data_IF_822668480858
#
_entry.id   IF_822668480858
#
_cell.length_a   1.000
_cell.length_b   1.000
_cell.length_c   1.000
_cell.angle_alpha   90.00
_cell.angle_beta   90.00
_cell.angle_gamma   90.00
#
_symmetry.space_group_name_H-M   'P 1'
#
loop_
_entity.id
_entity.type
_entity.pdbx_description
1 polymer ?
#
# COMPACT_ATOMS: atom_id res chain seq x y z
N UNK A 1 -27.26 -6.66 -3.01
CA UNK A 1 -26.60 -6.08 -4.21
C UNK A 1 -25.18 -5.07 -4.45
N UNK A 2 -25.25 -4.51 -3.23
CA UNK A 2 -24.48 -3.25 -2.63
C UNK A 2 -23.42 -3.97 -2.58
N UNK A 3 -22.81 -5.47 -1.86
CA UNK A 3 -21.49 -6.34 -1.97
C UNK A 3 -20.88 -6.45 -2.94
N UNK A 4 -21.92 -6.78 -3.59
CA UNK A 4 -21.38 -7.33 -5.36
C UNK A 4 -20.38 -6.19 -6.50
N UNK A 5 -20.78 -5.25 -6.23
CA UNK A 5 -20.49 -3.60 -6.45
C UNK A 5 -19.10 -3.32 -5.98
N UNK A 6 -18.81 -4.25 -4.68
CA UNK A 6 -17.74 -3.11 -4.00
C UNK A 6 -16.69 -4.43 -3.23
N UNK A 7 -16.90 -5.42 -3.76
CA UNK A 7 -16.35 -6.74 -3.35
C UNK A 7 -14.92 -6.82 -3.55
N UNK A 8 -14.86 -6.43 -4.76
CA UNK A 8 -13.06 -6.54 -5.27
C UNK A 8 -12.47 -5.00 -4.46
N UNK A 9 -13.54 -3.81 -4.22
CA UNK A 9 -12.59 -3.29 -3.34
C UNK A 9 -12.37 -3.86 -1.88
N UNK A 10 -13.41 -4.45 -1.12
CA UNK A 10 -12.89 -5.23 0.36
C UNK A 10 -11.84 -6.03 -0.15
N UNK A 11 -11.80 -7.04 -1.08
CA UNK A 11 -10.96 -7.81 -1.23
C UNK A 11 -9.17 -7.02 -1.62
N UNK A 12 -8.95 -6.27 -1.86
CA UNK A 12 -7.79 -5.46 -2.48
C UNK A 12 -7.79 -4.53 -1.23
N UNK A 13 -8.63 -3.95 -0.32
CA UNK A 13 -7.95 -3.24 0.87
C UNK A 13 -7.85 -4.91 2.07
N UNK A 14 -8.21 -5.66 1.96
CA UNK A 14 -7.60 -6.88 3.02
C UNK A 14 -6.11 -7.03 2.23
N UNK A 15 -6.12 -7.30 1.37
CA UNK A 15 -5.07 -7.51 0.52
C UNK A 15 -4.01 -6.53 0.90
N UNK A 16 -3.96 -5.55 0.85
CA UNK A 16 -3.30 -3.82 0.74
C UNK A 16 -2.76 -4.45 2.75
N UNK A 17 -3.87 -4.67 3.50
CA UNK A 17 -3.27 -4.74 4.94
C UNK A 17 -2.60 -5.83 4.87
N UNK A 18 -2.79 -7.14 4.61
CA UNK A 18 -2.04 -7.99 4.59
C UNK A 18 -0.44 -8.13 3.90
N UNK A 19 -0.19 -7.50 3.41
CA UNK A 19 0.91 -7.28 2.15
C UNK A 19 1.74 -5.60 2.99
N UNK A 20 1.08 -5.11 3.49
CA UNK A 20 1.79 -4.44 4.42
C UNK A 20 2.02 -4.86 5.78
N UNK A 21 1.83 -5.48 6.30
CA UNK A 21 2.49 -6.91 7.60
C UNK A 21 3.68 -7.47 6.89
N UNK A 22 3.20 -8.30 6.07
CA UNK A 22 4.16 -9.08 5.23
C UNK A 22 5.32 -8.55 5.24
N UNK A 23 5.31 -7.47 3.83
CA UNK A 23 6.58 -6.23 3.89
C UNK A 23 7.22 -6.01 5.29
N UNK A 24 6.82 -5.53 6.40
CA UNK A 24 7.18 -5.40 7.56
C UNK A 24 8.19 -7.00 8.50
N UNK A 25 7.16 -7.60 8.19
CA UNK A 25 7.90 -9.26 8.59
C UNK A 25 9.28 -9.28 7.80
N UNK A 26 8.82 -9.18 6.61
CA UNK A 26 10.35 -9.98 5.56
C UNK A 26 10.87 -8.64 5.53
N UNK A 27 11.21 -7.27 5.79
CA UNK A 27 11.81 -6.44 6.37
C UNK A 27 13.04 -6.74 7.60
N UNK A 28 12.02 -7.16 8.82
CA UNK A 28 12.62 -7.83 9.67
C UNK A 28 13.65 -9.08 9.50
N UNK A 29 12.70 -10.14 8.90
CA UNK A 29 13.68 -11.34 8.71
C UNK A 29 14.81 -10.89 7.57
N UNK A 30 15.08 -9.94 6.95
CA UNK A 30 16.12 -9.51 6.08
C UNK A 30 17.04 -9.03 7.10
N UNK A 31 16.74 -8.18 7.85
CA UNK A 31 17.48 -6.73 8.78
C UNK A 31 18.15 -8.62 9.86
N UNK A 32 17.26 -9.03 10.43
CA UNK A 32 17.58 -9.84 11.70
C UNK A 32 18.56 -11.31 10.92
N UNK A 33 18.03 -11.70 9.73
CA UNK A 33 18.66 -13.41 9.48
C UNK A 33 18.97 -13.50 7.73
N UNK A 34 19.98 -12.34 7.62
CA UNK A 34 20.44 -11.81 6.14
C UNK A 34 20.88 -13.14 5.34
N UNK A 35 21.53 -14.39 6.34
CA UNK A 35 22.04 -15.46 5.57
C UNK A 35 21.14 -16.59 5.31
N UNK A 36 20.15 -16.57 6.06
CA UNK A 36 18.90 -17.43 5.77
C UNK A 36 18.16 -16.91 4.14
N UNK A 37 17.79 -15.30 4.39
CA UNK A 37 17.06 -14.52 2.76
C UNK A 37 17.90 -14.85 1.82
N UNK A 38 19.40 -15.12 1.87
CA UNK A 38 20.15 -14.91 0.54
C UNK A 38 19.82 -16.23 -0.28
N UNK A 39 19.96 -17.59 0.56
CA UNK A 39 19.95 -18.52 0.13
C UNK A 39 18.33 -19.42 -0.26
N UNK A 40 17.19 -18.62 0.19
CA UNK A 40 15.91 -18.98 -0.19
C UNK A 40 16.12 -18.15 -2.14
N UNK A 41 14.76 -19.29 -2.77
CA UNK A 41 14.85 -18.34 -4.01
C UNK A 41 13.13 -17.35 -3.65
N UNK A 42 14.28 -16.38 -4.13
CA UNK A 42 13.28 -15.01 -4.07
C UNK A 42 11.75 -15.42 -4.53
N UNK A 43 11.39 -15.57 -6.12
CA UNK A 43 9.96 -15.89 -5.86
C UNK A 43 9.17 -16.86 -5.19
N UNK A 44 9.91 -17.76 -5.12
CA UNK A 44 9.10 -18.86 -4.50
C UNK A 44 8.38 -18.15 -2.68
N UNK A 45 9.67 -17.67 -2.23
CA UNK A 45 9.47 -17.30 -0.90
C UNK A 45 8.77 -16.11 -0.60
N UNK A 46 8.81 -14.73 -1.78
CA UNK A 46 7.73 -13.97 -1.85
C UNK A 46 5.85 -14.52 -1.85
N UNK A 47 5.79 -15.95 -2.88
CA UNK A 47 4.66 -16.38 -2.82
C UNK A 47 4.16 -17.04 -1.76
N UNK A 48 5.00 -17.22 -1.23
CA UNK A 48 4.24 -18.07 0.12
C UNK A 48 3.97 -16.91 0.97
N UNK A 49 4.96 -16.28 1.10
CA UNK A 49 5.05 -15.36 2.42
C UNK A 49 3.93 -14.20 1.96
N UNK A 50 3.02 -14.07 0.64
CA UNK A 50 2.29 -13.54 0.34
C UNK A 50 0.80 -14.00 0.69
N UNK A 51 0.65 -15.64 0.73
CA UNK A 51 -0.33 -16.71 0.39
C UNK A 51 -1.34 -16.01 1.98
N UNK A 52 -0.91 -15.91 2.83
CA UNK A 52 -1.93 -15.50 4.05
C UNK A 52 -2.94 -14.56 3.81
N UNK A 53 -2.45 -13.12 3.06
CA UNK A 53 -2.70 -11.90 3.01
C UNK A 53 -3.92 -12.14 1.60
N UNK A 54 -3.87 -13.01 0.47
CA UNK A 54 -4.89 -13.64 -0.15
C UNK A 54 -5.58 -14.12 0.29
N UNK A 55 -5.31 -15.32 1.35
CA UNK A 55 -6.31 -16.03 1.98
C UNK A 55 -7.02 -14.99 2.67
N UNK A 56 -7.18 -14.29 3.39
CA UNK A 56 -8.16 -13.23 4.26
C UNK A 56 -8.11 -12.43 3.53
N UNK A 57 -7.92 -11.77 2.40
CA UNK A 57 -8.92 -11.15 1.09
C UNK A 57 -9.91 -12.08 0.52
N UNK A 58 -9.77 -13.36 0.42
CA UNK A 58 -10.41 -14.44 -0.09
C UNK A 58 -11.47 -14.90 0.62
N UNK A 59 -11.26 -14.95 2.06
CA UNK A 59 -11.94 -15.27 3.00
C UNK A 59 -13.15 -14.98 3.73
N UNK A 60 -12.70 -13.28 3.60
CA UNK A 60 -13.83 -12.17 3.71
C UNK A 60 -14.47 -12.19 2.69
N UNK A 61 -14.31 -12.10 1.56
CA UNK A 61 -15.43 -11.89 0.43
C UNK A 61 -16.21 -13.49 0.24
N UNK A 62 -15.55 -14.43 0.14
CA UNK A 62 -16.60 -15.63 0.39
C UNK A 62 -17.54 -15.87 1.20
N UNK A 63 -16.73 -15.54 2.36
CA UNK A 63 -18.08 -15.53 3.82
C UNK A 63 -19.48 -14.41 3.98
N UNK A 64 -18.49 -13.22 3.07
CA UNK A 64 -19.20 -11.85 2.96
C UNK A 64 -20.68 -12.36 1.54
N UNK A 65 -19.94 -12.94 0.80
CA UNK A 65 -21.15 -13.69 -0.30
C UNK A 65 -22.00 -14.45 0.48
N UNK A 66 -21.98 -16.00 1.21
CA UNK A 66 -22.45 -16.25 2.14
C UNK A 66 -23.64 -15.96 2.71
N UNK A 67 -22.91 -15.09 3.65
CA UNK A 67 -23.37 -14.19 4.74
C UNK A 67 -24.25 -13.04 4.37
N UNK A 68 -23.97 -12.36 3.28
CA UNK A 68 -24.81 -11.42 2.88
C UNK A 68 -26.76 -11.76 3.06
N UNK A 69 -27.25 -10.65 3.40
CA UNK A 69 -28.60 -10.08 3.49
C UNK A 69 -29.34 -9.35 2.71
N UNK A 70 -30.42 -9.27 2.49
CA UNK A 70 -31.12 -8.32 1.63
C UNK A 70 -31.60 -6.91 2.55
N UNK A 71 -31.16 -6.84 4.12
CA UNK A 71 -30.94 -5.60 4.65
C UNK A 71 -31.03 -4.61 4.02
N UNK A 72 -32.04 -3.49 3.88
CA UNK A 72 -31.31 -2.36 3.55
C UNK A 72 -30.69 -1.39 4.32
N UNK A 73 -29.55 -1.13 3.17
CA UNK A 73 -28.42 -0.18 4.52
C UNK A 73 -28.44 1.11 3.56
N UNK A 74 -28.03 1.90 4.43
CA UNK A 74 -28.49 3.65 3.86
C UNK A 74 -27.31 4.09 3.06
N UNK A 75 -26.05 3.59 3.30
CA UNK A 75 -24.81 3.93 2.64
C UNK A 75 -24.27 2.55 1.68
N UNK A 76 -23.52 2.69 0.67
CA UNK A 76 -23.08 1.70 -0.17
C UNK A 76 -21.45 1.33 0.11
N UNK A 77 -20.72 1.07 1.29
CA UNK A 77 -19.63 1.03 1.93
C UNK A 77 -19.08 -0.14 2.67
N UNK A 78 -17.40 -0.75 2.75
CA UNK A 78 -17.44 -1.71 2.72
C UNK A 78 -17.82 -1.82 4.32
N UNK A 79 -17.72 -0.93 5.39
CA UNK A 79 -17.93 -1.54 6.72
C UNK A 79 -19.48 -2.11 6.99
N UNK A 80 -20.02 -1.44 5.93
CA UNK A 80 -21.87 -1.46 6.31
C UNK A 80 -22.39 -2.36 5.44
N UNK A 81 -21.55 -3.01 4.17
CA UNK A 81 -21.89 -3.94 2.91
C UNK A 81 -21.85 -5.09 3.82
N UNK A 82 -20.98 -5.16 4.83
CA UNK A 82 -20.31 -6.54 6.00
C UNK A 82 -21.49 -6.64 6.93
N UNK A 83 -22.37 -7.71 6.87
CA UNK A 83 -22.99 -8.06 8.45
C UNK A 83 -21.91 -8.48 9.44
N UNK A 84 -22.92 -8.11 10.26
CA UNK A 84 -21.72 -8.46 11.37
C UNK A 84 -21.09 -9.25 12.31
N UNK A 85 -21.73 -10.03 11.56
CA UNK A 85 -21.02 -11.49 11.56
C UNK A 85 -19.32 -11.40 11.03
N UNK A 86 -19.35 -11.11 9.98
CA UNK A 86 -18.56 -10.82 8.85
C UNK A 86 -17.16 -9.97 9.65
N UNK A 87 -17.73 -8.40 9.89
CA UNK A 87 -17.43 -7.24 9.81
C UNK A 87 -16.52 -7.32 11.18
N UNK A 88 -17.09 -8.12 12.19
CA UNK A 88 -16.15 -8.30 13.61
C UNK A 88 -14.77 -8.73 13.53
N UNK A 89 -14.70 -9.75 12.72
CA UNK A 89 -13.51 -10.72 12.12
C UNK A 89 -12.63 -9.74 11.62
N UNK A 90 -13.58 -9.31 10.39
CA UNK A 90 -12.53 -8.53 9.59
C UNK A 90 -12.34 -7.22 10.46
N UNK A 91 -11.96 -6.58 11.36
CA UNK A 91 -11.84 -5.83 11.30
C UNK A 91 -10.87 -5.99 12.88
N UNK A 92 -11.06 -7.25 13.53
CA UNK A 92 -10.12 -8.01 14.42
C UNK A 92 -8.75 -8.49 13.89
N UNK A 93 -9.18 -8.85 12.76
CA UNK A 93 -8.28 -9.59 11.99
C UNK A 93 -6.98 -8.49 11.15
N UNK A 94 -7.79 -7.47 11.03
CA UNK A 94 -6.87 -6.30 10.29
C UNK A 94 -5.94 -5.37 11.70
N UNK A 95 -7.05 -5.51 12.68
CA UNK A 95 -6.46 -5.04 14.06
C UNK A 95 -4.96 -5.89 14.27
N UNK A 96 -4.69 -6.92 14.69
CA UNK A 96 -3.71 -8.13 14.49
C UNK A 96 -2.45 -8.03 13.77
N UNK A 97 -3.48 -7.64 12.32
CA UNK A 97 -2.40 -7.41 11.02
C UNK A 97 -1.33 -5.98 11.41
N UNK A 98 -2.18 -5.10 11.52
CA UNK A 98 -1.67 -3.43 12.19
C UNK A 98 -0.59 -3.96 13.27
N UNK A 99 -0.73 -4.36 14.43
CA UNK A 99 -0.18 -4.54 15.33
C UNK A 99 1.25 -5.84 14.52
N UNK A 100 1.00 -6.63 14.26
CA UNK A 100 2.10 -7.67 13.91
C UNK A 100 2.54 -6.61 13.14
N UNK A 101 2.61 -5.63 11.87
CA UNK A 101 3.05 -4.88 11.35
C UNK A 101 4.12 -3.83 12.39
N UNK A 102 3.63 -3.18 12.95
CA UNK A 102 4.02 -2.06 13.76
C UNK A 102 5.39 -3.11 15.08
N UNK A 103 4.72 -3.94 15.72
CA UNK A 103 6.04 -4.93 16.26
C UNK A 103 7.18 -5.25 15.35
N UNK A 104 6.88 -6.16 14.42
CA UNK A 104 8.06 -6.41 13.45
C UNK A 104 8.92 -5.12 13.08
N UNK A 105 7.99 -3.68 12.18
CA UNK A 105 8.80 -2.40 12.16
C UNK A 105 9.89 -1.98 13.10
N UNK A 106 9.30 -2.43 14.70
CA UNK A 106 10.25 -1.40 15.52
C UNK A 106 11.29 -2.45 15.67
N UNK A 107 11.14 -3.61 15.72
CA UNK A 107 11.66 -4.66 15.76
C UNK A 107 12.65 -4.48 14.73
N UNK A 108 12.83 -4.39 13.26
CA UNK A 108 13.59 -4.15 12.37
C UNK A 108 14.23 -3.23 12.55
N UNK A 109 14.09 -2.26 13.50
CA UNK A 109 14.51 -0.88 13.60
C UNK A 109 15.49 -1.19 14.40
N UNK A 110 15.14 -2.00 15.40
CA UNK A 110 16.46 -1.92 17.00
C UNK A 110 17.46 -3.04 16.48
N UNK A 111 17.00 -3.70 15.88
CA UNK A 111 17.64 -4.52 14.99
C UNK A 111 18.93 -4.46 14.17
N UNK A 112 18.48 -3.08 13.14
CA UNK A 112 19.27 -2.37 12.67
C UNK A 112 20.24 -1.55 13.08
N UNK A 113 19.65 -0.91 14.35
CA UNK A 113 20.65 0.23 15.14
C UNK A 113 21.74 -0.60 16.01
N UNK A 114 21.24 -1.91 16.42
CA UNK A 114 21.98 -3.13 17.20
C UNK A 114 23.57 -3.27 16.08
N UNK A 115 22.93 -3.78 15.01
CA UNK A 115 23.63 -4.26 13.90
C UNK A 115 25.02 -2.83 13.74
N UNK A 116 24.20 -1.65 13.06
CA UNK A 116 24.77 -0.81 13.18
C UNK A 116 26.48 0.01 13.79
N UNK A 117 25.69 -0.52 15.51
CA UNK A 117 26.99 -0.81 16.40
C UNK A 117 27.61 -1.71 16.59
N UNK A 118 27.43 -3.04 15.74
CA UNK A 118 28.48 -4.08 16.08
C UNK A 118 28.78 -4.19 14.53
N UNK A 119 28.52 -3.58 13.40
CA UNK A 119 29.53 -3.83 12.05
C UNK A 119 29.18 -2.25 11.57
N UNK A 120 30.05 -1.02 12.24
CA UNK A 120 30.14 -0.44 11.57
C UNK A 120 30.58 -0.11 10.16
N UNK A 121 31.43 -0.66 9.83
CA UNK A 121 32.03 -1.11 8.33
C UNK A 121 31.11 -1.77 7.29
N UNK A 122 29.82 -2.15 7.33
CA UNK A 122 28.71 -2.59 6.40
C UNK A 122 27.73 -1.98 5.99
N UNK A 123 27.84 -1.22 4.88
CA UNK A 123 26.91 -0.92 3.98
C UNK A 123 25.06 -1.47 3.79
N UNK A 124 24.16 -0.70 5.31
CA UNK A 124 23.01 -0.98 5.40
C UNK A 124 22.29 0.16 4.71
N UNK A 125 22.46 0.60 3.84
CA UNK A 125 22.13 2.24 2.88
C UNK A 125 20.65 1.72 2.33
N UNK A 126 20.60 0.52 1.73
CA UNK A 126 19.39 0.03 0.93
C UNK A 126 18.70 -0.68 2.19
N UNK A 127 18.68 -1.06 2.78
CA UNK A 127 17.71 -1.15 4.20
C UNK A 127 17.10 0.09 5.17
N UNK A 128 18.26 1.03 5.20
CA UNK A 128 17.57 2.79 6.07
C UNK A 128 16.91 2.70 5.07
N UNK A 129 17.13 2.98 3.44
CA UNK A 129 15.93 3.87 2.48
C UNK A 129 14.82 3.16 2.36
N UNK A 130 14.59 2.08 2.73
CA UNK A 130 13.33 1.27 2.60
C UNK A 130 12.86 0.99 4.08
N UNK A 131 13.49 1.53 5.15
CA UNK A 131 12.93 1.90 6.90
C UNK A 131 12.21 3.23 6.89
N UNK A 132 13.29 4.16 5.80
CA UNK A 132 12.22 5.78 6.09
C UNK A 132 11.14 5.59 4.89
N UNK A 133 10.87 4.94 3.97
CA UNK A 133 9.55 5.09 3.02
C UNK A 133 8.80 4.58 3.94
N UNK A 134 8.92 2.66 4.85
CA UNK A 134 8.14 2.25 5.00
C UNK A 134 7.46 3.02 6.81
N UNK A 135 8.31 3.55 7.15
CA UNK A 135 7.95 4.47 8.51
C UNK A 135 6.76 5.42 7.59
N UNK A 136 7.11 6.36 6.29
CA UNK A 136 6.17 7.03 6.33
C UNK A 136 4.81 6.37 6.17
N UNK A 137 4.64 5.71 5.12
CA UNK A 137 3.58 4.48 5.01
C UNK A 137 3.09 3.81 6.11
N UNK A 138 3.57 3.74 7.34
CA UNK A 138 3.38 3.35 8.57
C UNK A 138 2.80 4.05 9.32
N UNK A 139 3.26 5.47 9.78
CA UNK A 139 2.66 6.59 10.28
C UNK A 139 0.97 7.03 9.38
N UNK A 140 0.77 7.26 8.28
CA UNK A 140 -0.16 7.63 7.49
C UNK A 140 -1.24 6.33 7.63
N UNK A 141 -1.11 4.72 7.21
CA UNK A 141 -1.99 3.75 7.68
C UNK A 141 -2.14 3.92 8.99
N UNK A 142 -1.36 4.02 10.13
CA UNK A 142 -2.06 4.35 11.29
C UNK A 142 -2.97 5.19 12.20
N UNK A 143 -2.13 6.76 11.49
CA UNK A 143 -2.84 7.17 11.24
C UNK A 143 -4.66 7.35 10.82
N UNK A 144 -4.35 6.90 9.75
CA UNK A 144 -5.77 6.10 9.06
C UNK A 144 -6.60 5.78 10.23
N UNK A 145 -6.19 4.77 10.26
CA UNK A 145 -6.75 3.03 11.20
C UNK A 145 -7.07 3.50 12.22
N UNK A 146 -6.20 4.76 13.00
CA UNK A 146 -6.35 4.85 14.75
C UNK A 146 -8.02 5.81 14.76
N UNK A 147 -7.62 6.50 13.72
CA UNK A 147 -8.98 7.72 13.70
C UNK A 147 -10.28 6.70 13.20
N UNK A 148 -10.17 5.57 12.39
CA UNK A 148 -11.50 5.05 12.20
C UNK A 148 -11.74 4.25 13.29
N UNK A 149 -10.95 3.29 13.85
CA UNK A 149 -10.80 2.22 14.93
C UNK A 149 -11.01 2.97 16.29
N UNK A 150 -10.80 4.11 16.98
CA UNK A 150 -10.68 4.88 17.89
C UNK A 150 -11.76 5.32 18.00
N UNK A 151 -12.24 6.09 16.98
CA UNK A 151 -13.62 7.08 16.16
C UNK A 151 -14.79 6.27 16.97
N UNK A 152 -14.56 4.92 16.24
CA UNK A 152 -16.01 3.74 16.35
C UNK A 152 -16.05 3.47 17.96
N UNK A 153 -14.90 3.10 18.28
CA UNK A 153 -14.57 2.64 19.86
C UNK A 153 -15.19 3.91 20.73
N UNK A 154 -14.84 4.89 20.77
CA UNK A 154 -14.80 6.38 21.54
C UNK A 154 -16.06 6.31 21.76
N UNK A 155 -17.20 6.34 20.55
CA UNK A 155 -18.73 7.00 20.07
C UNK A 155 -19.37 5.58 21.26
N UNK A 156 -18.56 4.25 20.78
CA UNK A 156 -19.28 3.51 21.49
C UNK A 156 -19.35 3.39 22.95
N UNK A 157 -18.06 3.76 23.44
CA UNK A 157 -18.28 3.82 25.54
C UNK A 157 -18.36 4.75 25.85
N UNK A 158 -18.98 5.97 24.62
CA UNK A 158 -19.80 7.47 24.93
C UNK A 158 -21.16 7.05 24.79
N UNK A 159 -22.04 5.68 24.81
CA UNK A 159 -23.34 5.28 24.58
C UNK A 159 -23.95 6.16 23.52
N UNK A 160 -23.26 6.43 22.62
CA UNK A 160 -23.77 7.54 21.43
C UNK A 160 -24.69 6.49 20.69
N UNK A 161 -25.78 6.92 20.03
CA UNK A 161 -26.53 6.41 19.17
C UNK A 161 -26.14 5.81 18.15
N UNK A 162 -26.61 4.47 18.04
CA UNK A 162 -25.99 3.38 17.19
C UNK A 162 -26.18 4.12 15.47
N UNK A 163 -26.97 4.77 15.39
CA UNK A 163 -26.93 6.20 14.20
C UNK A 163 -25.87 6.97 13.72
N UNK A 164 -25.44 7.12 14.95
CA UNK A 164 -24.20 8.46 14.99
C UNK A 164 -22.55 7.84 14.68
N UNK A 165 -22.37 6.44 15.27
CA UNK A 165 -21.76 5.52 15.21
C UNK A 165 -21.47 5.08 13.55
N UNK A 166 -22.53 4.62 12.93
CA UNK A 166 -22.41 4.54 11.79
C UNK A 166 -22.58 5.55 10.48
N UNK A 167 -22.94 6.76 10.78
CA UNK A 167 -22.69 7.99 10.29
C UNK A 167 -20.91 8.34 10.55
N UNK A 168 -20.37 7.99 11.28
CA UNK A 168 -18.94 7.87 11.85
C UNK A 168 -17.95 7.26 10.97
N UNK A 169 -19.10 5.60 11.05
CA UNK A 169 -18.22 5.03 10.06
C UNK A 169 -18.20 5.45 8.80
N UNK A 170 -19.21 5.46 7.70
CA UNK A 170 -19.61 6.34 6.42
C UNK A 170 -18.72 7.48 6.04
N UNK A 171 -18.37 8.38 7.02
CA UNK A 171 -17.19 9.17 6.41
C UNK A 171 -15.46 8.70 6.86
N UNK A 172 -15.88 7.91 7.42
CA UNK A 172 -14.22 7.15 7.99
C UNK A 172 -13.59 6.73 6.78
N UNK A 173 -14.78 6.22 5.77
CA UNK A 173 -13.82 5.67 3.96
C UNK A 173 -13.34 6.79 3.74
N UNK A 174 -14.01 7.87 3.53
CA UNK A 174 -12.69 8.61 3.00
C UNK A 174 -11.56 8.85 3.38
N UNK A 175 -11.43 9.05 4.66
CA UNK A 175 -10.20 8.35 5.38
C UNK A 175 -8.93 7.43 4.73
N UNK A 176 -10.17 6.23 4.81
CA UNK A 176 -9.27 5.20 4.48
C UNK A 176 -8.84 5.06 2.47
N UNK A 177 -9.47 6.60 2.00
CA UNK A 177 -9.75 6.11 0.49
C UNK A 177 -7.95 6.57 0.07
N UNK A 178 -7.51 7.84 1.29
CA UNK A 178 -5.64 8.18 1.53
C UNK A 178 -4.89 6.87 1.40
N UNK A 179 -5.24 6.42 2.37
CA UNK A 179 -4.73 4.67 2.76
C UNK A 179 -4.37 3.76 1.31
N UNK A 180 -5.01 3.71 0.24
CA UNK A 180 -5.32 3.09 -1.15
C UNK A 180 -3.88 3.74 -1.74
N UNK A 181 -3.93 4.99 -1.80
CA UNK A 181 -3.24 5.66 -2.68
C UNK A 181 -1.62 5.66 -2.11
N UNK A 182 -1.64 5.78 -0.95
CA UNK A 182 -0.53 6.31 -0.30
C UNK A 182 0.78 5.41 -0.52
N UNK A 183 0.73 4.26 -0.91
CA UNK A 183 1.37 3.29 -1.20
C UNK A 183 2.26 3.53 -2.47
N UNK A 184 1.59 4.07 -3.71
CA UNK A 184 2.29 4.49 -4.49
C UNK A 184 2.78 5.66 -4.72
N UNK A 185 2.04 6.82 -4.01
CA UNK A 185 2.10 8.31 -4.10
C UNK A 185 4.22 8.40 -3.26
N UNK A 186 4.26 7.67 -1.81
CA UNK A 186 4.91 8.22 -1.08
C UNK A 186 6.14 7.06 -1.43
N UNK A 187 5.69 5.70 -2.39
CA UNK A 187 7.04 5.15 -3.33
C UNK A 187 7.56 5.37 -4.09
N UNK A 188 6.39 6.57 -5.00
CA UNK A 188 7.14 7.02 -6.36
C UNK A 188 7.97 8.59 -5.28
N UNK A 189 7.51 9.06 -4.49
CA UNK A 189 8.35 10.61 -4.01
C UNK A 189 9.53 10.42 -2.98
N UNK A 190 10.13 9.30 -2.82
CA UNK A 190 11.04 8.32 -1.78
C UNK A 190 12.09 7.41 -3.04
N UNK A 191 11.38 6.95 -3.82
CA UNK A 191 12.10 5.93 -4.81
C UNK A 191 12.40 6.21 -5.84
N UNK A 192 13.63 7.43 -6.06
CA UNK A 192 14.63 7.38 -7.19
C UNK A 192 14.82 6.28 -8.41
N UNK A 193 14.77 5.11 -8.19
CA UNK A 193 14.80 3.79 -9.01
C UNK A 193 13.54 3.48 -9.41
N UNK A 194 12.02 3.75 -8.80
CA UNK A 194 11.35 3.29 -8.94
C UNK A 194 10.59 4.55 -9.87
N UNK A 195 10.57 5.80 -9.55
CA UNK A 195 10.89 6.94 -10.90
C UNK A 195 11.28 6.68 -12.23
N UNK A 196 12.12 6.28 -11.96
CA UNK A 196 13.07 5.97 -13.29
C UNK A 196 12.67 4.77 -14.27
N UNK A 197 12.46 3.70 -13.80
CA UNK A 197 11.54 1.90 -14.24
C UNK A 197 10.31 2.67 -14.58
N UNK A 198 9.73 3.73 -13.90
CA UNK A 198 8.22 4.10 -14.14
C UNK A 198 8.19 5.07 -15.43
N UNK A 199 9.28 5.70 -15.46
CA UNK A 199 9.49 6.82 -16.30
C UNK A 199 9.66 6.40 -17.56
N UNK A 200 10.31 5.09 -17.96
CA UNK A 200 10.99 4.31 -18.95
C UNK A 200 9.79 3.82 -18.96
N UNK A 201 8.98 2.74 -18.17
CA UNK A 201 7.88 2.41 -19.14
C UNK A 201 7.33 3.13 -19.95
N UNK A 202 6.47 4.22 -18.98
CA UNK A 202 5.49 5.43 -19.46
C UNK A 202 6.24 5.67 -20.62
N UNK A 203 7.73 5.83 -21.04
CA UNK A 203 8.28 6.19 -22.05
C UNK A 203 8.20 5.40 -23.39
N UNK A 204 8.51 4.25 -22.94
CA UNK A 204 8.07 3.42 -23.91
C UNK A 204 6.96 3.10 -24.41
N UNK A 205 5.84 3.19 -24.04
CA UNK A 205 4.47 2.83 -24.24
C UNK A 205 4.11 4.13 -24.61
N UNK A 206 4.65 5.36 -24.87
CA UNK A 206 4.54 6.69 -25.34
C UNK A 206 5.15 6.61 -26.71
N UNK A 207 6.07 6.25 -27.13
CA UNK A 207 7.00 5.46 -28.32
C UNK A 207 6.38 4.74 -28.98
N UNK A 208 5.81 3.66 -28.09
CA UNK A 208 4.94 2.38 -28.84
C UNK A 208 3.53 3.37 -29.46
N UNK A 209 2.92 3.92 -28.87
CA UNK A 209 1.71 4.84 -29.06
C UNK A 209 1.52 6.14 -30.20
N UNK A 210 2.92 6.68 -29.78
CA UNK A 210 2.61 7.94 -30.33
C UNK A 210 3.85 8.32 -31.11
N UNK A 211 4.55 7.30 -31.24
CA UNK A 211 5.92 7.23 -31.98
C UNK A 211 7.07 8.15 -31.60
N UNK A 212 8.47 8.03 -31.69
CA UNK A 212 9.44 8.43 -31.40
C UNK A 212 9.38 9.75 -30.76
N UNK A 213 9.19 9.87 -29.43
CA UNK A 213 9.12 11.27 -28.72
C UNK A 213 10.91 11.27 -27.81
N UNK A 214 11.71 12.09 -28.41
CA UNK A 214 13.17 11.96 -27.75
C UNK A 214 13.84 10.96 -27.21
N UNK A 215 15.42 10.61 -27.01
CA UNK A 215 16.14 9.91 -26.53
C UNK A 215 16.23 10.62 -24.98
N UNK A 216 16.54 9.89 -23.97
CA UNK A 216 16.74 10.05 -22.54
C UNK A 216 18.11 10.74 -22.23
N UNK A 217 18.58 11.58 -22.09
CA UNK A 217 20.19 12.28 -21.64
C UNK A 217 19.94 11.67 -20.13
N UNK A 218 20.76 11.45 -19.39
CA UNK A 218 20.46 11.00 -17.97
C UNK A 218 21.90 12.02 -17.59
N UNK A 219 21.54 13.27 -16.95
CA UNK A 219 22.26 14.21 -16.06
C UNK A 219 21.49 14.04 -14.75
N UNK A 220 22.91 13.37 -13.69
CA UNK A 220 22.08 13.83 -12.73
C UNK A 220 22.23 14.83 -11.92
N UNK A 221 20.68 15.65 -12.06
CA UNK A 221 20.56 16.82 -10.93
C UNK A 221 19.24 16.21 -11.20
N UNK A 222 18.72 16.98 -9.76
CA UNK A 222 17.09 17.09 -9.23
C UNK A 222 15.90 16.95 -10.28
N UNK A 223 15.20 16.34 -10.37
CA UNK A 223 14.21 15.99 -10.79
C UNK A 223 12.83 17.22 -10.62
N UNK A 224 13.65 18.15 -9.99
CA UNK A 224 12.23 19.03 -9.81
C UNK A 224 12.05 20.25 -11.24
N UNK A 225 13.15 20.93 -11.91
CA UNK A 225 13.31 21.35 -13.17
C UNK A 225 12.78 20.62 -14.29
N UNK A 226 11.60 20.72 -14.01
CA UNK A 226 11.47 20.01 -15.77
C UNK A 226 11.77 20.92 -17.12
N UNK A 227 12.74 20.48 -17.83
CA UNK A 227 13.29 21.22 -18.78
C UNK A 227 11.77 21.65 -19.79
N UNK A 228 11.44 22.92 -20.00
CA UNK A 228 10.42 23.06 -20.98
C UNK A 228 11.71 23.71 -21.99
N UNK A 229 11.62 22.56 -22.98
CA UNK A 229 12.29 22.44 -24.11
C UNK A 229 11.63 21.91 -25.72
N UNK A 230 10.90 23.53 -25.93
CA UNK A 230 10.24 23.24 -27.31
C UNK A 230 10.50 22.27 -28.03
N UNK A 231 9.35 21.16 -28.34
CA UNK A 231 8.61 20.41 -29.61
C UNK A 231 9.35 21.39 -30.66
N UNK A 232 10.23 21.46 -31.99
CA UNK A 232 10.17 21.76 -32.80
C UNK A 232 9.52 20.68 -33.81
N UNK A 233 8.21 20.76 -33.71
CA UNK A 233 7.64 20.37 -35.02
C UNK A 233 8.15 20.79 -36.17
N UNK A 234 9.02 20.13 -36.78
CA UNK A 234 9.30 19.72 -38.26
C UNK A 234 8.32 19.82 -39.48
N UNK A 235 7.91 20.67 -39.82
CA UNK A 235 6.69 20.84 -40.81
C UNK A 235 6.83 22.03 -41.69
N UNK A 236 7.80 21.34 -42.34
CA UNK A 236 8.02 21.75 -43.46
C UNK A 236 8.35 21.19 -45.19
N UNK A 237 7.07 20.77 -45.60
CA UNK A 237 6.39 21.72 -46.70
C UNK A 237 7.43 21.13 -48.35
N UNK A 238 6.43 20.37 -49.24
CA UNK A 238 6.15 20.39 -50.86
C UNK A 238 7.81 19.84 -51.27
N UNK A 239 7.19 19.29 -52.59
CA UNK A 239 7.96 18.41 -53.87
C UNK A 239 8.69 19.51 -54.57
N UNK A 240 9.29 18.86 -55.28
CA UNK A 240 9.28 17.91 -56.43
C UNK A 240 10.91 17.36 -57.10
N UNK A 241 10.23 16.19 -57.47
CA UNK A 241 10.89 15.66 -58.93
C UNK A 241 9.95 14.36 -59.33
#
# INVERSE_FOLDING_TARGET
>A
MCFSLIFVYIFVHCMQTGLLATIAVDLLISIALPILHRVSRHHVYVLLISIPSLLYGLLTVVFGFIVTDDEPINMCNPPSALVEKVKNPWYFVALAAGAVTVLSYVLAYVTLLYNHKRHANQPQDLARKSMRTLSIILLIFLFTRYTTTIGANVLNMANVNADAVALYQNYSVFMAMLCYSQNFYVTFWRSTEYRKYLWHQHMRLHNFLFGRCCPFTSTTRNVFSIPHTHCKSDHTSLTPI
#
